data_IF_649936691763
#
_entry.id   IF_649936691763
#
_cell.length_a   1.000
_cell.length_b   1.000
_cell.length_c   1.000
_cell.angle_alpha   90.00
_cell.angle_beta   90.00
_cell.angle_gamma   90.00
#
_symmetry.space_group_name_H-M   'P 1'
#
loop_
_entity.id
_entity.type
_entity.pdbx_description
1 polymer ?
#
# COMPACT_ATOMS: atom_id res chain seq x y z
N UNK A 1 -0.38 -17.98 -32.17
CA UNK A 1 -0.21 -16.91 -31.76
C UNK A 1 1.22 -16.56 -31.22
N UNK A 2 2.11 -15.75 -31.35
CA UNK A 2 3.44 -15.49 -30.93
C UNK A 2 3.48 -14.89 -29.17
N UNK A 3 3.69 -15.99 -28.88
CA UNK A 3 4.03 -15.45 -27.42
C UNK A 3 4.69 -13.95 -27.07
N UNK A 4 4.05 -13.27 -26.22
CA UNK A 4 4.13 -11.72 -26.07
C UNK A 4 5.41 -11.72 -25.15
N UNK A 5 6.37 -11.20 -25.48
CA UNK A 5 7.86 -10.65 -24.62
C UNK A 5 7.56 -9.80 -24.16
N UNK A 6 7.62 -9.34 -22.78
CA UNK A 6 7.10 -8.29 -22.05
C UNK A 6 8.47 -7.73 -21.19
N UNK A 7 9.19 -6.93 -21.53
CA UNK A 7 10.35 -5.96 -20.98
C UNK A 7 10.50 -5.02 -20.63
N UNK A 8 8.93 -4.52 -19.69
CA UNK A 8 8.72 -3.30 -19.60
C UNK A 8 8.29 -3.48 -18.14
N UNK A 9 8.76 -4.40 -17.50
CA UNK A 9 8.59 -4.36 -15.49
C UNK A 9 8.82 -3.39 -14.69
N UNK A 10 9.72 -2.07 -15.38
CA UNK A 10 10.09 -1.46 -14.18
C UNK A 10 8.54 -0.14 -14.53
N UNK A 11 8.35 0.26 -15.52
CA UNK A 11 7.03 1.14 -15.54
C UNK A 11 5.37 0.34 -14.75
N UNK A 12 5.58 -1.29 -15.13
CA UNK A 12 4.54 -1.74 -14.04
C UNK A 12 4.92 -3.25 -14.59
N UNK A 13 4.08 -4.17 -13.52
CA UNK A 13 4.27 -5.56 -13.55
C UNK A 13 2.98 -6.27 -13.92
N UNK A 14 3.46 -7.81 -14.61
CA UNK A 14 1.91 -8.68 -14.90
C UNK A 14 1.04 -9.15 -13.22
N UNK A 15 -0.24 -9.40 -13.22
CA UNK A 15 -0.41 -9.48 -12.37
C UNK A 15 -0.76 -11.30 -12.01
N UNK A 16 0.23 -12.02 -11.19
CA UNK A 16 0.04 -13.48 -11.16
C UNK A 16 -1.70 -13.57 -10.88
N UNK A 17 -1.87 -15.12 -11.23
CA UNK A 17 -3.84 -15.33 -11.41
C UNK A 17 -4.33 -14.90 -9.92
N UNK A 18 -2.94 -15.34 -8.43
CA UNK A 18 -3.49 -15.46 -6.97
C UNK A 18 -4.17 -13.67 -6.94
N UNK A 19 -3.22 -12.76 -7.51
CA UNK A 19 -4.10 -11.68 -7.14
C UNK A 19 -4.87 -11.34 -7.71
N UNK A 20 -4.99 -11.42 -8.70
CA UNK A 20 -6.31 -11.33 -9.64
C UNK A 20 -7.47 -12.11 -9.18
N UNK A 21 -7.31 -13.25 -8.71
CA UNK A 21 -7.99 -14.06 -7.87
C UNK A 21 -8.85 -13.40 -6.23
N UNK A 22 -7.76 -12.90 -5.71
CA UNK A 22 -8.00 -12.09 -4.73
C UNK A 22 -8.72 -11.48 -4.44
N UNK A 23 -8.08 -9.47 -5.27
CA UNK A 23 -9.17 -8.72 -5.75
C UNK A 23 -10.87 -9.27 -6.37
N UNK A 24 -10.49 -10.19 -7.17
CA UNK A 24 -12.50 -10.47 -7.51
C UNK A 24 -12.93 -11.49 -6.15
N UNK A 25 -12.20 -11.96 -5.38
CA UNK A 25 -13.11 -12.68 -4.61
C UNK A 25 -13.59 -11.50 -3.15
N UNK A 26 -12.50 -10.29 -3.12
CA UNK A 26 -12.74 -9.40 -2.03
C UNK A 26 -14.33 -8.78 -2.93
N UNK A 27 -13.98 -8.33 -4.15
CA UNK A 27 -15.50 -7.60 -4.59
C UNK A 27 -16.36 -8.48 -4.35
N UNK A 28 -16.50 -9.87 -4.59
CA UNK A 28 -17.76 -10.94 -4.85
C UNK A 28 -17.86 -10.93 -3.28
N UNK A 29 -17.56 -11.39 -2.58
CA UNK A 29 -17.86 -11.34 -0.94
C UNK A 29 -17.87 -10.76 0.25
N UNK A 30 -16.85 -9.37 -0.11
CA UNK A 30 -16.18 -9.14 0.99
C UNK A 30 -16.08 -7.50 1.27
N UNK A 31 -16.64 -6.94 -0.27
CA UNK A 31 -16.47 -5.73 -0.26
C UNK A 31 -17.79 -4.96 1.00
N UNK A 32 -16.94 -4.69 1.51
CA UNK A 32 -17.52 -3.37 2.99
C UNK A 32 -17.04 -2.27 3.12
N UNK A 33 -17.61 -1.37 3.84
CA UNK A 33 -16.57 -0.09 4.91
C UNK A 33 -15.66 -0.73 5.80
N UNK A 34 -14.27 -0.96 5.42
CA UNK A 34 -13.43 -1.37 6.61
C UNK A 34 -13.17 -0.01 7.87
N UNK A 35 -13.44 -0.80 9.11
CA UNK A 35 -13.53 -0.18 10.02
C UNK A 35 -14.78 0.39 10.64
N UNK A 36 -16.13 0.35 9.73
CA UNK A 36 -17.21 0.62 9.89
C UNK A 36 -18.02 -0.30 10.18
N UNK A 37 -17.61 -0.69 11.76
CA UNK A 37 -18.15 -2.09 12.15
C UNK A 37 -19.85 -2.00 13.30
N UNK A 38 -20.80 -2.30 11.88
CA UNK A 38 -22.06 -2.87 12.43
C UNK A 38 -22.77 -3.43 12.64
N UNK A 39 -22.17 -4.54 11.26
CA UNK A 39 -22.53 -5.68 10.81
C UNK A 39 -21.39 -6.35 10.60
N UNK A 40 -21.74 -7.54 10.26
CA UNK A 40 -20.70 -9.02 9.79
C UNK A 40 -19.32 -8.44 8.76
N UNK A 41 -20.55 -8.10 7.52
CA UNK A 41 -19.50 -7.90 6.06
C UNK A 41 -18.28 -6.64 6.35
N UNK A 42 -18.97 -5.76 6.98
CA UNK A 42 -17.78 -4.97 7.57
C UNK A 42 -16.62 -5.31 8.34
N UNK A 43 -17.17 -6.50 9.55
CA UNK A 43 -15.73 -6.99 9.99
C UNK A 43 -15.10 -7.94 9.18
N UNK A 44 -15.69 -8.43 8.05
CA UNK A 44 -14.59 -9.14 7.38
C UNK A 44 -13.25 -8.33 6.63
N UNK A 45 -14.46 -7.23 5.97
CA UNK A 45 -13.63 -6.82 5.18
C UNK A 45 -12.31 -5.97 5.96
N UNK A 46 -12.27 -5.63 6.90
CA UNK A 46 -11.40 -5.12 8.44
C UNK A 46 -10.27 -5.73 8.63
N UNK A 47 -10.49 -6.75 9.08
CA UNK A 47 -9.59 -8.12 9.30
C UNK A 47 -8.97 -8.39 7.69
N UNK A 48 -9.41 -8.68 6.61
CA UNK A 48 -8.44 -8.69 5.45
C UNK A 48 -8.04 -7.64 4.99
N UNK A 49 -8.24 -6.19 5.43
CA UNK A 49 -7.15 -5.21 5.30
C UNK A 49 -6.39 -5.34 6.43
N UNK A 50 -6.47 -5.37 7.34
CA UNK A 50 -4.86 -5.20 8.78
C UNK A 50 -4.31 -6.68 8.98
N UNK A 51 -5.15 -7.89 7.82
CA UNK A 51 -4.05 -8.91 7.72
C UNK A 51 -3.17 -8.55 6.31
N UNK A 52 -3.65 -7.57 5.54
CA UNK A 52 -2.89 -7.41 4.54
C UNK A 52 -1.88 -6.37 4.96
N UNK A 53 -1.70 -5.27 5.94
CA UNK A 53 -0.88 -4.39 6.76
C UNK A 53 -0.02 -5.36 7.55
N UNK A 54 -0.37 -6.54 7.85
CA UNK A 54 0.41 -7.29 8.30
C UNK A 54 1.23 -7.87 7.67
N UNK A 55 0.71 -8.56 6.58
CA UNK A 55 1.84 -9.08 5.58
C UNK A 55 2.40 -7.67 5.41
N UNK A 56 2.58 -6.77 4.87
CA UNK A 56 3.52 -6.19 4.47
C UNK A 56 4.68 -6.00 5.42
N UNK A 57 4.17 -5.74 6.68
CA UNK A 57 4.92 -5.43 7.82
C UNK A 57 6.15 -6.64 8.03
N UNK A 58 5.40 -7.44 7.73
CA UNK A 58 6.94 -8.58 7.90
C UNK A 58 7.50 -8.77 6.94
N UNK A 59 6.73 -8.53 5.47
CA UNK A 59 7.94 -8.68 4.41
C UNK A 59 8.76 -7.49 4.30
N UNK A 60 8.55 -6.26 4.94
CA UNK A 60 9.40 -5.13 5.38
C UNK A 60 10.02 -5.37 6.75
N UNK A 61 9.78 -6.54 7.31
CA UNK A 61 10.35 -6.57 8.42
C UNK A 61 10.47 -5.89 9.54
N UNK A 62 9.20 -4.81 9.55
CA UNK A 62 9.06 -3.64 10.49
C UNK A 62 8.35 -4.33 11.71
N UNK A 63 8.90 -3.39 12.59
CA UNK A 63 8.87 -3.84 14.20
C UNK A 63 6.89 -4.43 14.84
N UNK A 64 6.31 -3.67 13.98
CA UNK A 64 4.48 -4.09 14.31
C UNK A 64 3.67 -3.15 13.09
N UNK A 65 3.05 -3.72 13.06
CA UNK A 65 1.69 -3.46 11.82
C UNK A 65 1.26 -1.81 11.78
N UNK A 66 1.36 -1.38 13.12
CA UNK A 66 1.33 0.42 12.98
C UNK A 66 2.06 1.11 12.58
N UNK A 67 3.36 0.95 11.90
CA UNK A 67 4.52 1.66 11.26
C UNK A 67 3.86 1.36 9.62
N UNK A 68 2.91 0.49 9.16
CA UNK A 68 2.92 0.88 7.74
C UNK A 68 1.48 1.75 7.61
N UNK A 69 1.86 2.70 7.13
CA UNK A 69 0.53 3.31 6.12
C UNK A 69 0.33 3.09 4.75
N UNK A 70 -1.24 2.24 4.38
CA UNK A 70 -0.80 2.68 2.96
C UNK A 70 -1.68 3.49 2.27
N UNK A 71 -1.08 4.19 0.86
CA UNK A 71 -0.81 5.26 0.49
C UNK A 71 -1.36 4.41 -1.26
N UNK A 72 -1.50 5.45 -2.02
CA UNK A 72 -1.80 5.00 -3.74
C UNK A 72 -0.42 4.64 -3.97
N UNK A 73 0.46 4.88 -3.69
CA UNK A 73 1.65 5.36 -4.38
C UNK A 73 3.06 5.88 -3.79
N UNK A 74 4.30 5.08 -4.45
CA UNK A 74 5.44 5.95 -3.57
C UNK A 74 5.43 7.19 -3.86
N UNK A 75 4.90 7.93 -4.79
CA UNK A 75 4.96 9.64 -4.60
C UNK A 75 3.88 9.88 -4.04
N UNK A 76 2.78 9.56 -3.32
CA UNK A 76 2.18 10.08 -2.91
C UNK A 76 2.79 9.63 -1.32
N UNK A 77 3.53 8.32 -0.56
CA UNK A 77 3.92 8.06 0.53
C UNK A 77 5.42 9.68 0.71
N UNK A 78 5.95 9.61 -0.53
CA UNK A 78 7.12 10.57 0.10
C UNK A 78 6.36 12.00 0.20
N UNK A 79 5.28 12.48 -0.67
CA UNK A 79 4.70 13.74 -0.01
C UNK A 79 3.71 13.79 1.11
N UNK A 80 3.08 12.74 1.63
CA UNK A 80 2.75 12.53 2.83
C UNK A 80 3.68 12.72 3.80
N UNK A 81 5.07 12.20 4.13
CA UNK A 81 6.20 12.48 4.86
C UNK A 81 6.59 14.03 4.56
N UNK A 82 6.70 14.84 3.52
CA UNK A 82 6.99 15.93 3.03
C UNK A 82 5.98 17.07 3.73
N UNK A 83 4.68 16.65 3.66
CA UNK A 83 3.46 17.72 4.41
C UNK A 83 3.38 17.38 5.70
N UNK A 84 3.60 16.38 6.09
CA UNK A 84 3.03 16.03 7.66
C UNK A 84 4.54 16.59 8.23
N UNK A 85 5.58 15.51 8.39
CA UNK A 85 6.93 15.68 8.59
C UNK A 85 7.72 16.62 8.59
N UNK A 86 7.71 16.97 7.03
CA UNK A 86 8.70 18.35 6.77
C UNK A 86 8.44 19.16 7.21
N UNK A 87 6.70 19.77 7.06
CA UNK A 87 6.47 21.10 7.38
C UNK A 87 6.20 21.30 8.81
N UNK A 88 6.17 20.66 9.51
CA UNK A 88 6.32 20.31 10.91
C UNK A 88 7.53 20.12 11.45
N UNK A 89 8.93 20.22 10.91
CA UNK A 89 10.01 19.88 11.81
C UNK A 89 11.40 20.78 10.94
N UNK A 90 11.13 20.71 9.47
CA UNK A 90 12.02 21.08 8.91
C UNK A 90 12.14 23.28 9.29
N UNK A 91 12.59 23.51 9.65
CA UNK A 91 13.00 25.20 9.03
C UNK A 91 13.64 26.19 8.37
N UNK A 92 13.65 27.37 8.72
CA UNK A 92 14.54 28.10 7.47
C UNK A 92 15.93 27.86 8.00
N UNK A 93 16.46 27.37 7.01
CA UNK A 93 18.12 27.17 7.33
C UNK A 93 18.80 25.73 7.43
N UNK A 94 17.47 24.83 7.54
CA UNK A 94 17.98 23.59 7.73
C UNK A 94 18.26 23.24 6.27
N UNK A 95 18.71 22.13 5.41
CA UNK A 95 19.19 21.39 4.73
C UNK A 95 18.90 19.79 4.41
N UNK A 96 18.13 19.52 3.49
CA UNK A 96 17.25 18.40 3.03
C UNK A 96 18.39 17.64 2.12
N UNK A 97 19.26 16.70 2.60
CA UNK A 97 20.51 16.12 1.48
C UNK A 97 19.68 15.04 0.67
N UNK A 98 19.66 14.99 -0.51
CA UNK A 98 19.47 13.88 -1.53
C UNK A 98 20.51 13.61 -2.58
N UNK A 99 20.10 12.23 -3.30
CA UNK A 99 21.14 12.40 -3.99
C UNK A 99 20.69 12.37 -5.47
N UNK A 100 21.59 12.39 -6.68
CA UNK A 100 21.80 12.97 -7.88
C UNK A 100 20.73 11.87 -8.51
N UNK A 101 19.98 12.53 -9.83
CA UNK A 101 19.35 11.07 -10.35
C UNK A 101 20.14 10.09 -11.29
#
# INVERSE_FOLDING_TARGET
MRSVVYLDNAATTQKPYAVIEAVSNFWAHHNANVHRGGHGAGAKASELYEAARARVAQFLNAREPAEIVFTRGTTEAINLVASSWGEAFVKAGDEIIVTEM
#
